data_IF_474087028317
#
_entry.id   IF_474087028317
#
_cell.length_a   1.000
_cell.length_b   1.000
_cell.length_c   1.000
_cell.angle_alpha   90.00
_cell.angle_beta   90.00
_cell.angle_gamma   90.00
#
_symmetry.space_group_name_H-M   'P 1'
#
loop_
_entity.id
_entity.type
_entity.pdbx_description
1 polymer ?
#
# COMPACT_ATOMS: atom_id res chain seq x y z
N UNK A 1 -5.66 39.14 7.65
CA UNK A 1 -5.28 37.75 8.55
C UNK A 1 -3.85 37.39 8.53
N UNK A 2 -4.14 37.38 10.21
CA UNK A 2 -2.73 36.47 10.38
C UNK A 2 -2.71 35.14 10.23
N UNK A 3 -1.56 34.98 9.45
CA UNK A 3 -0.79 33.81 8.89
C UNK A 3 -0.41 32.86 10.66
N UNK A 4 -1.38 32.26 10.95
CA UNK A 4 -0.45 31.83 12.37
C UNK A 4 0.62 30.60 11.79
N UNK A 5 1.28 30.86 11.48
CA UNK A 5 2.38 30.17 11.71
C UNK A 5 2.92 28.91 12.66
N UNK A 6 3.09 27.84 12.17
CA UNK A 6 3.21 26.79 14.06
C UNK A 6 4.46 27.15 14.94
N UNK A 7 4.40 27.21 16.26
CA UNK A 7 4.74 27.86 16.62
C UNK A 7 5.66 26.70 17.69
N UNK A 8 6.69 27.66 18.28
CA UNK A 8 8.04 26.25 19.18
C UNK A 8 7.15 25.66 20.06
N UNK A 9 6.49 26.36 21.23
CA UNK A 9 5.31 25.35 21.75
C UNK A 9 4.12 23.96 21.20
N UNK A 10 4.07 24.61 20.07
CA UNK A 10 2.85 23.56 19.50
C UNK A 10 4.22 22.08 18.79
N UNK A 11 5.02 22.46 18.71
CA UNK A 11 6.18 21.38 18.10
C UNK A 11 6.68 20.76 19.95
N UNK A 12 6.86 21.46 20.62
CA UNK A 12 7.08 20.92 22.19
C UNK A 12 6.42 20.01 22.55
N UNK A 13 5.25 20.77 22.52
CA UNK A 13 3.65 19.66 22.82
C UNK A 13 3.57 18.38 21.65
N UNK A 14 3.83 18.72 20.98
CA UNK A 14 3.47 17.25 19.92
C UNK A 14 4.43 16.41 20.12
N UNK A 15 6.06 16.91 20.52
CA UNK A 15 6.74 15.77 20.91
C UNK A 15 6.33 15.16 22.60
N UNK A 16 5.82 15.66 23.46
CA UNK A 16 5.11 15.32 24.60
C UNK A 16 4.44 14.10 24.34
N UNK A 17 3.39 14.79 23.57
CA UNK A 17 2.12 13.81 23.23
C UNK A 17 2.47 12.52 22.72
N UNK A 18 3.49 12.71 21.75
CA UNK A 18 3.52 11.34 21.19
C UNK A 18 4.91 10.31 22.30
N UNK A 19 5.75 11.45 22.71
CA UNK A 19 6.83 10.64 23.83
C UNK A 19 6.18 10.08 24.57
N UNK A 20 5.04 10.58 25.32
CA UNK A 20 3.87 10.11 26.52
C UNK A 20 3.67 8.61 25.86
N UNK A 21 2.70 8.27 24.80
CA UNK A 21 2.34 8.00 24.04
C UNK A 21 3.03 6.53 23.82
N UNK A 22 3.72 6.76 23.49
CA UNK A 22 5.43 5.77 23.45
C UNK A 22 5.90 4.89 25.03
N UNK A 23 5.40 6.06 25.94
CA UNK A 23 6.23 5.15 26.94
C UNK A 23 4.74 4.67 27.79
N UNK A 24 3.77 5.03 27.72
CA UNK A 24 2.47 4.35 28.28
C UNK A 24 1.65 3.21 27.73
N UNK A 25 2.67 2.90 26.38
CA UNK A 25 2.69 1.55 25.75
C UNK A 25 1.15 2.01 24.17
N UNK A 26 0.50 3.14 24.38
CA UNK A 26 -0.43 3.62 23.69
C UNK A 26 -0.41 3.28 22.21
N UNK A 27 1.28 3.77 21.89
CA UNK A 27 2.14 3.09 20.63
C UNK A 27 3.34 2.76 20.98
N UNK A 28 3.12 2.04 19.78
CA UNK A 28 4.85 1.12 19.21
C UNK A 28 5.27 1.52 17.57
N UNK A 29 6.54 1.72 18.15
CA UNK A 29 7.35 2.13 16.88
C UNK A 29 7.24 0.29 15.64
N UNK A 30 6.71 1.31 14.70
CA UNK A 30 6.79 -0.03 13.54
C UNK A 30 8.26 -0.71 13.61
N UNK A 31 8.01 -1.92 13.43
CA UNK A 31 9.06 -2.87 13.05
C UNK A 31 9.45 -3.02 12.02
N UNK A 32 10.26 -1.89 10.90
CA UNK A 32 10.32 -2.05 9.61
C UNK A 32 11.79 -2.87 9.52
N UNK A 33 11.67 -3.95 8.34
CA UNK A 33 12.43 -4.73 8.27
C UNK A 33 13.04 -4.39 6.99
N UNK A 34 14.80 -4.06 7.00
CA UNK A 34 15.79 -3.85 6.00
C UNK A 34 15.36 -4.88 4.84
N UNK A 35 15.66 -3.72 3.59
CA UNK A 35 14.99 -4.46 2.02
C UNK A 35 16.73 -4.77 1.31
N UNK A 36 18.08 -4.52 2.45
CA UNK A 36 19.10 -4.68 1.92
C UNK A 36 19.62 -6.03 0.98
N UNK A 37 18.78 -7.16 1.61
CA UNK A 37 18.60 -8.36 1.08
C UNK A 37 17.93 -8.64 -0.40
N UNK A 38 17.03 -7.42 -0.45
CA UNK A 38 16.27 -7.91 -2.13
C UNK A 38 17.28 -6.91 -2.97
N UNK A 39 18.69 -6.53 -2.64
CA UNK A 39 19.21 -6.62 -3.55
C UNK A 39 19.02 -5.81 -4.88
N UNK A 40 18.64 -4.41 -4.47
CA UNK A 40 18.24 -3.22 -5.47
C UNK A 40 19.48 -2.63 -6.42
N UNK A 41 20.43 -2.82 -5.58
CA UNK A 41 21.81 -2.11 -6.31
C UNK A 41 22.66 -2.97 -6.99
N UNK A 42 22.24 -4.51 -7.64
CA UNK A 42 22.99 -5.29 -8.61
C UNK A 42 22.91 -5.07 -9.83
N UNK A 43 23.84 -6.03 -10.53
CA UNK A 43 23.75 -5.53 -11.93
C UNK A 43 22.66 -6.62 -12.48
N UNK A 44 21.65 -7.71 -12.04
CA UNK A 44 20.90 -8.10 -12.35
C UNK A 44 19.76 -7.44 -12.25
N UNK A 45 19.17 -6.86 -13.21
CA UNK A 45 17.68 -5.93 -12.79
C UNK A 45 16.87 -7.04 -13.27
N UNK A 46 15.94 -6.55 -11.68
CA UNK A 46 14.23 -7.52 -12.30
C UNK A 46 13.51 -7.65 -13.38
N UNK A 47 13.33 -8.59 -13.65
CA UNK A 47 12.87 -8.89 -15.15
C UNK A 47 11.06 -8.04 -14.89
N UNK A 48 10.42 -7.26 -15.82
CA UNK A 48 9.37 -6.82 -16.09
C UNK A 48 8.32 -7.94 -16.43
N UNK A 49 7.53 -8.38 -15.04
CA UNK A 49 6.25 -8.69 -15.91
C UNK A 49 4.98 -8.38 -15.73
N UNK A 50 4.27 -7.87 -17.00
CA UNK A 50 3.09 -6.90 -16.86
C UNK A 50 1.63 -7.70 -16.06
N UNK A 51 1.26 -7.28 -15.31
CA UNK A 51 0.05 -7.33 -14.95
C UNK A 51 -0.98 -7.71 -15.42
N UNK A 52 -1.51 -7.56 -16.64
CA UNK A 52 -1.92 -7.60 -17.55
C UNK A 52 -2.39 -9.00 -17.89
N UNK A 53 -0.84 -9.87 -18.07
CA UNK A 53 -0.84 -11.65 -18.20
C UNK A 53 -1.95 -12.03 -17.07
N UNK A 54 -2.00 -11.76 -15.86
CA UNK A 54 -2.75 -12.42 -14.74
C UNK A 54 -4.13 -11.76 -14.87
N UNK A 55 -4.13 -10.95 -15.44
CA UNK A 55 -5.56 -10.24 -15.82
C UNK A 55 -6.51 -11.52 -16.66
N UNK A 56 -5.74 -11.19 -18.14
CA UNK A 56 -5.73 -11.88 -19.09
C UNK A 56 -6.40 -13.59 -18.99
N UNK A 57 -5.50 -14.28 -17.76
CA UNK A 57 -5.58 -15.55 -17.20
C UNK A 57 -6.84 -15.93 -16.03
N UNK A 58 -7.07 -14.30 -15.40
CA UNK A 58 -8.52 -14.21 -14.84
C UNK A 58 -9.61 -14.70 -15.78
N UNK A 59 -9.81 -13.68 -16.73
CA UNK A 59 -10.42 -13.44 -17.49
C UNK A 59 -11.03 -14.66 -18.68
N UNK A 60 -10.03 -15.10 -19.38
CA UNK A 60 -10.28 -16.60 -19.73
C UNK A 60 -10.98 -17.85 -19.26
N UNK A 61 -12.13 -17.80 -20.20
CA UNK A 61 -12.81 -19.13 -19.80
C UNK A 61 -11.99 -20.11 -19.44
N UNK A 62 -12.10 -20.79 -18.50
CA UNK A 62 -11.20 -22.30 -18.60
C UNK A 62 -11.77 -22.90 -20.15
N UNK A 63 -11.25 -22.81 -21.42
CA UNK A 63 -10.92 -22.95 -22.44
C UNK A 63 -10.46 -24.82 -22.29
N UNK A 64 -10.62 -25.38 -21.15
CA UNK A 64 -9.90 -27.53 -20.72
C UNK A 64 -9.79 -26.68 -19.51
N UNK A 65 -10.40 -27.96 -18.80
CA UNK A 65 -10.17 -27.73 -17.50
C UNK A 65 -8.78 -27.89 -16.61
N UNK A 66 -7.79 -26.78 -15.98
CA UNK A 66 -6.57 -26.70 -15.45
C UNK A 66 -6.76 -27.93 -14.33
N UNK A 67 -6.35 -28.95 -14.66
CA UNK A 67 -5.81 -29.48 -13.28
C UNK A 67 -4.89 -29.22 -12.55
N UNK A 68 -5.33 -28.41 -11.27
CA UNK A 68 -3.97 -27.52 -10.19
C UNK A 68 -4.30 -29.05 -9.37
N UNK A 69 -3.48 -29.18 -8.72
CA UNK A 69 -3.72 -30.58 -7.44
C UNK A 69 -3.61 -29.94 -6.06
N UNK A 70 -3.87 -28.33 -6.29
CA UNK A 70 -4.16 -27.89 -4.56
C UNK A 70 -5.56 -26.97 -5.17
N UNK A 71 -6.80 -27.42 -4.50
CA UNK A 71 -8.50 -26.92 -5.12
C UNK A 71 -8.89 -25.84 -5.97
N UNK A 72 -8.70 -25.97 -7.63
CA UNK A 72 -9.22 -24.87 -8.18
C UNK A 72 -9.32 -23.54 -7.58
N UNK A 73 -10.69 -23.80 -6.36
CA UNK A 73 -10.95 -22.39 -5.88
C UNK A 73 -9.83 -21.50 -5.34
N UNK A 74 -8.80 -22.28 -4.14
CA UNK A 74 -8.25 -21.08 -3.29
C UNK A 74 -7.25 -20.39 -4.31
N UNK A 75 -6.87 -20.61 -5.07
CA UNK A 75 -5.38 -19.92 -6.20
C UNK A 75 -5.88 -19.26 -7.03
N UNK A 76 -7.47 -19.28 -7.45
CA UNK A 76 -8.49 -18.35 -8.28
C UNK A 76 -8.81 -17.19 -7.08
N UNK A 77 -9.08 -17.52 -6.33
CA UNK A 77 -9.28 -16.54 -5.36
C UNK A 77 -8.08 -15.71 -4.92
N UNK A 78 -6.79 -16.03 -4.57
CA UNK A 78 -5.60 -15.74 -4.16
C UNK A 78 -5.39 -14.36 -5.78
N UNK A 79 -5.44 -15.03 -6.60
CA UNK A 79 -5.12 -14.41 -7.93
C UNK A 79 -6.63 -12.75 -7.53
N UNK A 80 -7.51 -13.18 -7.30
CA UNK A 80 -8.64 -11.96 -7.51
C UNK A 80 -7.97 -11.04 -6.29
N UNK A 81 -7.76 -11.57 -4.48
CA UNK A 81 -7.02 -10.75 -3.91
C UNK A 81 -5.72 -9.82 -4.75
N UNK A 82 -5.06 -10.12 -5.01
CA UNK A 82 -3.79 -9.93 -5.70
C UNK A 82 -3.78 -8.90 -6.67
N UNK A 83 -5.02 -8.85 -7.79
CA UNK A 83 -5.33 -8.14 -8.35
C UNK A 83 -6.07 -6.99 -7.77
N UNK A 84 -6.84 -7.13 -7.28
CA UNK A 84 -7.45 -6.13 -6.49
C UNK A 84 -6.22 -5.34 -5.07
N UNK A 85 -5.28 -5.96 -4.73
CA UNK A 85 -4.46 -4.95 -4.24
C UNK A 85 -3.61 -4.33 -5.16
N UNK A 86 -3.09 -4.86 -6.44
CA UNK A 86 -2.68 -3.66 -7.74
C UNK A 86 -3.54 -2.77 -8.20
N UNK A 87 -4.73 -2.88 -7.57
CA UNK A 87 -5.68 -1.98 -8.23
C UNK A 87 -5.85 -1.13 -7.00
N UNK A 88 -5.88 -1.15 -5.93
CA UNK A 88 -5.66 -0.47 -4.76
C UNK A 88 -4.56 0.50 -4.51
N UNK A 89 -3.28 0.00 -5.04
CA UNK A 89 -2.53 0.55 -5.56
C UNK A 89 -2.49 2.48 -5.92
N UNK A 90 -3.50 1.53 -7.18
CA UNK A 90 -2.88 2.92 -7.72
C UNK A 90 -4.29 3.62 -8.40
N UNK A 91 -5.24 3.06 -7.85
CA UNK A 91 -6.47 3.69 -7.76
C UNK A 91 -7.04 4.31 -6.35
N UNK A 92 -6.54 3.69 -4.83
CA UNK A 92 -6.53 4.19 -3.68
C UNK A 92 -8.07 3.65 -3.00
N UNK A 93 -8.82 2.78 -4.36
CA UNK A 93 -9.71 1.99 -4.30
C UNK A 93 -9.92 1.46 -5.22
N UNK A 94 -11.15 0.59 -5.42
CA UNK A 94 -11.92 -0.28 -6.63
C UNK A 94 -12.88 0.56 -7.16
N UNK A 95 -13.11 0.57 -8.63
CA UNK A 95 -13.97 1.02 -9.47
C UNK A 95 -14.91 -0.41 -9.78
N UNK A 96 -15.82 -0.36 -10.20
CA UNK A 96 -16.79 -1.35 -10.77
C UNK A 96 -16.58 -1.94 -12.14
N UNK A 97 -15.68 -0.79 -12.84
CA UNK A 97 -15.03 -1.43 -13.89
C UNK A 97 -13.68 -2.45 -13.45
N UNK A 98 -13.14 -2.16 -12.62
CA UNK A 98 -11.91 -2.30 -12.32
C UNK A 98 -12.22 -3.72 -10.91
N UNK A 99 -13.36 -3.50 -10.75
CA UNK A 99 -14.03 -5.20 -9.97
C UNK A 99 -13.96 -6.45 -10.80
N UNK A 100 -14.62 -5.83 -12.46
CA UNK A 100 -14.25 -6.98 -13.18
C UNK A 100 -13.16 -7.53 -13.68
N UNK A 101 -12.52 -6.80 -14.09
CA UNK A 101 -10.64 -7.57 -14.01
C UNK A 101 -10.43 -8.39 -13.07
N UNK A 102 -11.07 -8.92 -11.43
CA UNK A 102 -10.94 -9.74 -10.32
C UNK A 102 -12.26 -10.58 -10.64
N UNK A 103 -12.83 -10.15 -11.03
CA UNK A 103 -14.23 -11.09 -11.03
C UNK A 103 -14.85 -10.97 -12.72
N UNK A 104 -14.54 -11.82 -12.83
CA UNK A 104 -15.16 -11.92 -14.81
C UNK A 104 -16.59 -12.63 -14.74
N UNK A 105 -17.70 -12.40 -14.83
CA UNK A 105 -18.97 -13.41 -14.86
C UNK A 105 -20.16 -12.49 -14.62
N UNK A 106 -21.30 -12.95 -14.39
CA UNK A 106 -22.62 -12.88 -13.78
C UNK A 106 -22.91 -13.96 -13.05
N UNK A 107 -23.70 -14.06 -11.83
CA UNK A 107 -24.77 -14.56 -10.98
C UNK A 107 -24.21 -14.18 -9.77
N UNK A 108 -24.79 -14.85 -8.42
CA UNK A 108 -25.01 -14.73 -7.66
C UNK A 108 -23.66 -14.88 -6.76
N UNK A 109 -22.68 -15.99 -7.30
CA UNK A 109 -21.36 -16.20 -6.42
C UNK A 109 -20.74 -15.12 -6.65
N UNK A 110 -20.72 -14.46 -8.13
CA UNK A 110 -19.73 -13.30 -8.66
C UNK A 110 -20.29 -12.46 -7.56
N UNK A 111 -21.61 -11.92 -7.47
CA UNK A 111 -22.27 -10.91 -6.68
C UNK A 111 -21.41 -10.62 -4.89
N UNK A 112 -21.27 -11.97 -4.79
CA UNK A 112 -20.76 -12.69 -2.93
C UNK A 112 -19.26 -12.19 -3.30
N UNK A 113 -18.33 -12.40 -4.41
CA UNK A 113 -17.01 -12.27 -4.98
C UNK A 113 -17.16 -10.50 -4.78
N UNK A 114 -17.32 -9.98 -5.18
CA UNK A 114 -17.34 -8.60 -5.30
C UNK A 114 -17.34 -8.01 -4.21
N UNK A 115 -18.22 -8.43 -3.51
CA UNK A 115 -18.74 -7.46 -1.83
C UNK A 115 -17.11 -7.82 -1.02
N UNK A 116 -16.63 -9.49 -1.23
CA UNK A 116 -15.35 -9.38 -0.23
C UNK A 116 -14.68 -9.11 -1.38
N UNK A 117 -14.16 -8.74 -2.00
CA UNK A 117 -13.13 -8.15 -2.18
C UNK A 117 -13.22 -6.90 -2.21
N UNK A 118 -14.55 -5.60 -1.99
CA UNK A 118 -14.39 -4.70 -1.98
C UNK A 118 -14.28 -4.39 -0.17
N UNK A 119 -14.62 -5.75 0.45
CA UNK A 119 -13.70 -5.52 2.04
C UNK A 119 -12.76 -5.60 2.13
N UNK A 120 -11.83 -6.51 1.04
CA UNK A 120 -10.44 -7.02 1.11
C UNK A 120 -10.06 -5.60 0.80
N UNK A 121 -10.17 -4.47 -0.50
CA UNK A 121 -9.98 -3.70 -0.76
C UNK A 121 -9.73 -2.38 0.51
N UNK A 122 -11.12 -2.34 1.10
CA UNK A 122 -11.14 -1.47 1.92
C UNK A 122 -10.03 -1.83 3.17
N UNK A 123 -9.96 -3.08 3.59
CA UNK A 123 -9.07 -3.45 4.80
C UNK A 123 -7.31 -3.40 4.61
N UNK A 124 -7.05 -3.30 3.10
CA UNK A 124 -5.82 -2.90 2.36
C UNK A 124 -5.29 -1.06 2.77
N UNK A 125 -5.99 -0.83 2.35
CA UNK A 125 -6.56 0.77 2.75
C UNK A 125 -6.07 1.40 4.12
N UNK A 126 -7.47 0.58 4.70
CA UNK A 126 -7.10 0.97 6.65
C UNK A 126 -5.72 0.04 6.76
N UNK A 127 -5.33 -0.55 6.27
CA UNK A 127 -3.57 -1.31 6.93
C UNK A 127 -2.79 -0.45 6.01
N UNK A 128 -2.56 0.29 4.87
CA UNK A 128 -1.77 1.33 4.78
C UNK A 128 -1.90 2.63 5.69
N UNK A 129 -3.14 3.57 5.71
CA UNK A 129 -3.42 4.51 6.44
C UNK A 129 -3.14 4.47 8.04
N UNK A 130 -2.98 3.06 8.52
CA UNK A 130 -2.52 2.56 10.19
C UNK A 130 -1.30 2.48 10.07
N UNK A 131 -0.41 2.30 8.84
CA UNK A 131 0.91 1.89 9.09
C UNK A 131 1.73 3.50 8.53
N UNK A 132 0.96 4.23 7.52
CA UNK A 132 1.19 5.70 7.58
C UNK A 132 1.29 6.74 8.86
N UNK A 133 0.26 6.26 9.68
CA UNK A 133 0.05 6.60 10.96
C UNK A 133 0.99 6.18 11.66
N UNK A 134 1.31 4.89 11.70
CA UNK A 134 2.65 4.66 12.77
C UNK A 134 3.80 4.98 12.34
N UNK A 135 4.48 5.71 10.78
CA UNK A 135 5.09 6.20 10.04
C UNK A 135 5.60 7.36 10.73
N UNK A 136 4.27 8.12 10.56
CA UNK A 136 4.20 9.70 11.01
C UNK A 136 4.63 9.79 12.50
N UNK A 137 4.36 9.47 13.21
CA UNK A 137 4.37 8.87 14.63
C UNK A 137 6.29 9.30 14.77
N UNK A 138 6.68 7.88 14.29
CA UNK A 138 7.64 7.52 13.81
C UNK A 138 8.52 9.08 13.61
N UNK A 139 8.72 9.30 12.89
CA UNK A 139 9.27 10.23 11.60
C UNK A 139 9.36 11.36 12.45
N UNK A 140 8.11 12.33 13.22
CA UNK A 140 7.52 13.20 13.57
C UNK A 140 8.26 13.06 15.64
N UNK A 141 8.61 11.77 15.69
CA UNK A 141 8.79 11.99 16.71
C UNK A 141 10.21 12.43 16.78
N UNK A 142 11.56 11.60 16.00
CA UNK A 142 12.95 11.57 15.63
C UNK A 142 13.41 12.90 15.45
N UNK A 143 12.39 13.74 14.63
CA UNK A 143 12.64 15.24 14.02
C UNK A 143 11.85 16.35 14.43
N UNK A 144 10.89 16.21 15.16
CA UNK A 144 10.16 17.05 15.69
C UNK A 144 11.18 18.64 16.27
N UNK A 145 11.77 18.29 17.37
CA UNK A 145 12.99 19.00 17.78
C UNK A 145 14.39 19.22 16.87
N UNK A 146 14.52 19.25 15.50
CA UNK A 146 15.08 19.79 14.95
C UNK A 146 15.29 20.63 14.51
N UNK A 147 16.21 21.86 14.16
CA UNK A 147 15.79 22.72 13.38
C UNK A 147 15.47 22.86 12.31
N UNK A 148 15.72 21.95 11.19
CA UNK A 148 15.54 21.59 10.03
C UNK A 148 13.78 21.08 9.90
N UNK A 149 13.36 20.43 10.59
CA UNK A 149 12.02 20.00 10.70
C UNK A 149 11.30 21.50 10.67
N UNK A 150 11.54 22.29 12.02
CA UNK A 150 10.64 23.51 12.62
C UNK A 150 10.68 24.05 11.55
N UNK A 151 11.66 24.80 10.62
CA UNK A 151 11.64 25.45 9.39
C UNK A 151 10.71 24.85 8.40
N UNK A 152 10.90 23.66 8.05
CA UNK A 152 10.14 23.25 7.18
C UNK A 152 8.79 23.17 7.06
N UNK A 153 8.25 23.14 8.32
CA UNK A 153 7.21 23.05 9.23
C UNK A 153 6.32 24.19 8.83
N UNK A 154 7.33 25.45 8.95
CA UNK A 154 7.23 26.85 8.79
C UNK A 154 6.79 27.75 7.57
N UNK A 155 7.30 26.28 6.44
CA UNK A 155 7.27 26.61 5.02
C UNK A 155 5.90 27.42 4.66
N UNK A 156 5.84 27.99 3.48
CA UNK A 156 4.16 28.66 3.18
C UNK A 156 3.70 28.12 2.10
N UNK A 157 4.41 26.90 1.79
CA UNK A 157 3.74 26.15 1.17
C UNK A 157 3.42 24.73 1.36
N UNK A 158 2.17 24.21 1.40
CA UNK A 158 2.33 22.19 1.69
C UNK A 158 3.24 21.93 0.60
N UNK A 159 3.69 21.74 -0.33
CA UNK A 159 4.50 21.49 -1.34
C UNK A 159 5.87 20.99 -0.99
N UNK A 160 6.52 22.20 0.26
CA UNK A 160 7.48 21.98 0.88
C UNK A 160 7.49 21.21 1.60
N UNK A 161 6.54 21.49 2.96
CA UNK A 161 6.46 20.11 3.83
C UNK A 161 6.16 19.12 3.68
N UNK A 162 5.63 18.81 2.22
CA UNK A 162 5.21 17.57 1.76
C UNK A 162 6.54 16.95 1.74
N UNK A 163 7.64 17.47 0.81
CA UNK A 163 9.33 17.22 0.14
C UNK A 163 9.92 17.14 1.68
N UNK A 164 9.42 17.69 2.13
CA UNK A 164 10.28 17.62 3.94
C UNK A 164 10.09 16.00 4.02
N UNK A 165 9.06 15.80 4.11
CA UNK A 165 8.67 14.18 4.56
C UNK A 165 9.18 13.26 3.32
N UNK A 166 8.96 13.48 2.21
CA UNK A 166 9.09 12.62 1.52
C UNK A 166 10.86 12.27 0.91
N UNK A 167 11.73 13.09 1.44
CA UNK A 167 13.22 13.29 1.81
C UNK A 167 13.37 12.45 3.13
N UNK A 168 12.57 12.19 4.07
CA UNK A 168 12.98 11.13 4.95
C UNK A 168 12.70 9.44 4.77
N UNK A 169 11.75 9.10 3.97
CA UNK A 169 11.26 8.17 3.52
C UNK A 169 12.12 7.31 2.63
N UNK A 170 12.62 6.03 3.03
CA UNK A 170 13.97 4.91 2.69
C UNK A 170 13.05 4.01 2.20
N UNK A 171 13.75 2.97 1.40
CA UNK A 171 12.73 2.14 0.69
C UNK A 171 12.24 0.93 1.56
N UNK A 172 12.70 0.77 2.47
CA UNK A 172 12.50 -0.06 3.53
C UNK A 172 11.20 0.66 4.27
N UNK A 173 11.38 1.90 4.31
CA UNK A 173 10.01 2.67 4.95
C UNK A 173 8.82 2.27 4.39
N UNK A 174 8.87 2.53 2.98
CA UNK A 174 8.03 2.59 1.60
C UNK A 174 7.54 0.77 1.45
N UNK A 175 8.37 -0.26 1.91
CA UNK A 175 8.22 -1.38 1.39
C UNK A 175 7.12 -1.74 2.88
N UNK A 176 7.49 -1.28 4.27
CA UNK A 176 6.58 -1.28 5.37
C UNK A 176 5.22 -1.13 5.18
N UNK A 177 5.06 0.48 4.55
CA UNK A 177 3.35 1.31 4.32
C UNK A 177 3.09 0.45 3.41
N UNK A 178 3.48 0.06 2.25
CA UNK A 178 2.74 -0.53 0.97
C UNK A 178 3.10 -1.75 0.93
N UNK A 179 3.43 -3.00 2.07
CA UNK A 179 3.75 -4.42 2.09
C UNK A 179 2.51 -5.13 1.51
N UNK A 180 0.95 -4.35 1.76
CA UNK A 180 0.35 -5.45 1.24
C UNK A 180 0.30 -5.40 0.25
N UNK A 181 0.24 -4.29 -0.32
CA UNK A 181 0.15 -3.95 -2.33
C UNK A 181 1.38 -4.45 -2.93
N UNK A 182 2.72 -4.65 -2.31
CA UNK A 182 4.03 -5.44 -2.79
C UNK A 182 3.79 -6.78 -3.15
N UNK A 183 2.78 -7.15 -2.50
CA UNK A 183 2.46 -9.03 -2.72
C UNK A 183 1.92 -9.32 -4.18
N UNK A 184 1.26 -8.38 -4.79
CA UNK A 184 0.94 -8.21 -6.24
C UNK A 184 2.13 -7.68 -6.69
N UNK A 185 2.36 -6.20 -6.40
CA UNK A 185 3.38 -5.38 -7.25
C UNK A 185 4.88 -5.69 -7.11
N UNK A 186 5.79 -5.53 -8.48
CA UNK A 186 6.85 -6.37 -7.81
C UNK A 186 7.67 -5.14 -7.06
N UNK A 187 7.59 -4.83 -6.12
CA UNK A 187 8.33 -3.99 -5.30
C UNK A 187 10.49 -3.46 -5.66
N UNK A 188 11.32 -4.68 -6.46
CA UNK A 188 12.54 -4.68 -6.76
C UNK A 188 12.30 -4.11 -8.14
N UNK A 189 11.49 -4.29 -8.70
CA UNK A 189 10.79 -3.70 -9.73
C UNK A 189 11.06 -2.11 -10.20
N UNK A 190 10.35 -1.92 -8.63
CA UNK A 190 9.92 -0.34 -8.77
C UNK A 190 11.13 0.09 -8.15
N UNK A 191 12.12 -0.03 -7.05
CA UNK A 191 12.72 0.51 -6.22
C UNK A 191 14.46 -0.01 -6.99
N UNK A 192 14.53 -0.82 -7.69
CA UNK A 192 16.26 -1.09 -8.36
C UNK A 192 16.54 0.22 -9.24
N UNK A 193 17.78 0.29 -8.68
CA UNK A 193 18.65 1.63 -9.16
C UNK A 193 18.64 1.75 -10.86
N UNK A 194 19.18 0.51 -11.81
CA UNK A 194 19.87 -0.05 -12.77
C UNK A 194 19.02 0.74 -13.39
N UNK A 195 18.76 1.41 -14.46
CA UNK A 195 18.14 2.56 -15.78
C UNK A 195 17.84 1.16 -16.47
N UNK A 196 16.69 0.91 -17.24
CA UNK A 196 16.64 -0.29 -17.58
C UNK A 196 16.41 -0.38 -19.21
N UNK A 197 16.32 -1.13 -20.04
CA UNK A 197 17.25 -1.60 -21.13
C UNK A 197 15.98 -1.21 -21.95
N UNK A 198 14.95 -1.41 -22.06
CA UNK A 198 13.37 -0.76 -23.01
C UNK A 198 12.95 0.43 -22.28
N UNK A 199 13.08 0.88 -23.43
CA UNK A 199 12.45 2.30 -22.80
C UNK A 199 11.06 2.30 -22.39
N UNK A 200 10.28 1.77 -22.76
CA UNK A 200 8.86 1.82 -21.82
C UNK A 200 8.95 1.29 -20.51
N UNK A 201 9.73 0.45 -20.29
CA UNK A 201 9.85 -0.22 -19.15
C UNK A 201 10.39 1.07 -17.81
N UNK A 202 11.66 1.56 -18.47
CA UNK A 202 12.41 2.58 -18.06
C UNK A 202 11.12 3.90 -17.34
N UNK A 203 10.31 4.06 -18.31
CA UNK A 203 9.47 5.06 -18.27
C UNK A 203 8.01 5.00 -17.09
N UNK A 204 7.84 3.51 -17.04
CA UNK A 204 7.07 2.70 -15.95
C UNK A 204 7.64 2.62 -14.69
N UNK A 205 8.99 2.29 -14.90
CA UNK A 205 9.52 2.49 -13.21
C UNK A 205 9.83 3.82 -13.07
N UNK A 206 10.19 5.03 -13.86
CA UNK A 206 10.09 6.13 -13.22
C UNK A 206 8.93 6.63 -12.46
N UNK A 207 7.80 6.44 -13.43
CA UNK A 207 6.87 7.01 -12.82
C UNK A 207 6.18 6.22 -11.52
N UNK A 208 6.73 4.99 -11.57
CA UNK A 208 5.88 3.93 -10.53
C UNK A 208 6.46 4.39 -8.81
N UNK A 209 7.78 4.96 -9.28
CA UNK A 209 8.80 5.33 -8.41
C UNK A 209 8.38 6.66 -7.46
N UNK A 210 8.17 7.66 -8.64
CA UNK A 210 8.12 8.83 -8.46
C UNK A 210 6.51 9.49 -7.61
N UNK A 211 5.82 8.23 -8.33
CA UNK A 211 4.11 8.19 -7.57
C UNK A 211 4.19 7.27 -6.20
N UNK A 212 4.94 6.19 -6.11
CA UNK A 212 5.16 5.58 -4.44
C UNK A 212 5.52 6.69 -3.40
N UNK A 213 6.72 7.39 -3.72
CA UNK A 213 7.28 8.30 -3.10
C UNK A 213 6.32 10.09 -2.93
N UNK A 214 5.61 9.88 -3.87
CA UNK A 214 4.50 11.14 -3.52
C UNK A 214 3.45 10.53 -2.85
N UNK A 215 2.65 10.13 -3.22
CA UNK A 215 1.41 9.69 -2.59
C UNK A 215 1.98 8.85 -0.51
N UNK A 216 3.22 8.38 -0.78
CA UNK A 216 3.57 8.16 0.75
C UNK A 216 4.22 9.44 1.88
N UNK A 217 4.82 10.36 1.05
CA UNK A 217 5.37 11.78 1.51
C UNK A 217 3.83 12.60 2.02
N UNK A 218 3.04 12.38 0.88
CA UNK A 218 1.52 13.37 1.44
C UNK A 218 0.48 12.48 2.15
N UNK A 219 0.84 11.32 2.19
CA UNK A 219 0.09 10.67 3.79
C UNK A 219 0.48 10.75 4.77
N UNK A 220 1.50 10.58 4.87
CA UNK A 220 2.71 10.69 6.03
C UNK A 220 2.69 12.80 6.26
N UNK A 221 2.73 13.70 5.61
CA UNK A 221 2.45 14.96 6.05
C UNK A 221 0.99 15.62 6.33
N UNK A 222 -0.18 14.66 5.61
CA UNK A 222 -1.60 14.60 5.88
C UNK A 222 -1.87 14.69 7.21
N UNK A 223 -1.16 13.06 7.68
CA UNK A 223 -1.12 12.79 9.20
C UNK A 223 -0.72 13.23 9.87
N UNK A 224 0.50 13.85 9.82
CA UNK A 224 1.51 15.20 10.63
C UNK A 224 0.35 16.11 10.81
N UNK A 225 0.10 16.55 10.21
CA UNK A 225 -0.61 18.03 10.02
C UNK A 225 -2.41 17.65 10.50
N UNK A 226 -3.19 16.95 10.35
CA UNK A 226 -4.22 16.54 11.00
C UNK A 226 -4.45 16.01 12.22
N UNK A 227 -3.72 14.81 12.14
CA UNK A 227 -3.75 13.96 13.49
C UNK A 227 -2.69 14.21 14.42
N UNK A 228 -1.60 14.52 14.21
CA UNK A 228 -0.42 14.47 15.33
C UNK A 228 -0.20 15.60 16.01
N UNK A 229 0.04 16.66 14.87
CA UNK A 229 0.46 18.24 15.47
C UNK A 229 -0.87 19.14 16.42
N UNK A 230 -0.17 19.50 17.40
CA UNK A 230 -0.28 19.50 18.72
C UNK A 230 -0.82 21.44 18.49
N UNK A 231 -2.12 22.05 18.65
CA UNK A 231 -2.21 23.29 19.03
C UNK A 231 -1.96 23.83 20.72
N UNK A 232 -1.06 24.53 20.79
CA UNK A 232 -0.65 24.72 22.22
C UNK A 232 -1.99 25.71 22.91
N UNK A 233 -2.73 26.23 21.91
CA UNK A 233 -3.75 26.95 21.91
C UNK A 233 -5.02 25.85 22.78
N UNK A 234 -5.12 25.00 22.41
CA UNK A 234 -6.12 23.58 22.65
C UNK A 234 -5.11 22.34 23.38
N UNK A 235 -4.57 22.53 23.86
CA UNK A 235 -3.35 21.41 24.36
C UNK A 235 -4.13 20.20 25.19
N UNK A 236 -5.73 20.33 25.00
CA UNK A 236 -6.00 19.27 25.02
C UNK A 236 -7.02 18.29 24.34
N UNK A 237 -6.62 18.78 23.52
CA UNK A 237 -7.61 18.27 22.10
C UNK A 237 -6.27 17.18 21.12
N UNK A 238 -6.36 15.94 22.11
CA UNK A 238 -5.40 14.78 20.80
C UNK A 238 -6.49 14.70 19.96
N UNK A 239 -5.82 15.05 18.43
CA UNK A 239 -7.06 14.71 16.96
C UNK A 239 -6.89 13.82 16.87
N UNK A 240 -5.41 12.92 17.17
CA UNK A 240 -5.13 11.15 16.66
C UNK A 240 -5.79 10.43 17.02
N UNK A 241 -6.90 10.81 18.14
CA UNK A 241 -8.63 10.23 18.13
C UNK A 241 -9.62 10.98 17.64
N UNK A 242 -9.56 11.90 17.09
CA UNK A 242 -10.47 12.29 16.40
C UNK A 242 -11.01 11.26 15.03
N UNK A 243 -11.95 10.90 14.96
CA UNK A 243 -12.50 9.89 13.39
C UNK A 243 -12.75 10.89 12.43
N UNK A 244 -12.50 12.58 12.63
CA UNK A 244 -12.67 13.38 11.48
C UNK A 244 -11.97 13.45 10.86
N UNK A 245 -10.69 13.87 12.10
CA UNK A 245 -9.42 13.91 11.11
C UNK A 245 -8.96 12.49 10.71
N UNK A 246 -9.36 11.42 10.76
CA UNK A 246 -8.77 10.30 10.12
C UNK A 246 -9.82 9.97 8.70
N UNK A 247 -10.88 10.36 9.14
CA UNK A 247 -11.71 11.15 7.75
C UNK A 247 -11.22 11.82 6.24
N UNK A 248 -10.85 12.97 7.00
CA UNK A 248 -9.84 13.85 6.46
C UNK A 248 -8.89 12.95 5.51
N UNK A 249 -7.87 12.32 6.63
CA UNK A 249 -6.61 11.65 5.95
C UNK A 249 -7.13 10.53 4.53
N UNK A 250 -7.74 10.12 5.05
CA UNK A 250 -8.55 9.16 3.75
C UNK A 250 -9.19 9.82 2.73
N UNK A 251 -9.45 10.62 2.73
CA UNK A 251 -10.13 11.91 1.42
C UNK A 251 -9.43 12.32 1.20
N UNK A 252 -8.59 12.71 1.72
CA UNK A 252 -6.79 13.44 0.93
C UNK A 252 -6.13 11.89 -0.06
N UNK A 253 -6.07 11.45 0.74
CA UNK A 253 -5.82 9.50 0.00
C UNK A 253 -6.14 9.16 -1.16
N UNK A 254 -7.50 9.18 -0.78
CA UNK A 254 -8.29 8.92 -2.38
C UNK A 254 -7.92 9.94 -3.21
N UNK A 255 -7.82 10.91 -2.74
CA UNK A 255 -7.97 12.51 -3.79
C UNK A 255 -6.37 12.42 -4.27
N UNK A 256 -5.61 11.98 -3.56
CA UNK A 256 -3.78 12.02 -4.51
C UNK A 256 -4.07 11.37 -5.48
N UNK A 257 -4.76 10.45 -5.93
CA UNK A 257 -4.30 9.82 -7.22
C UNK A 257 -4.83 10.83 -8.44
N UNK A 258 -5.45 11.77 -8.41
CA UNK A 258 -5.84 12.96 -9.28
C UNK A 258 -5.19 13.88 -9.06
N UNK A 259 -4.09 14.34 -8.51
CA UNK A 259 -3.17 14.96 -8.13
C UNK A 259 -1.57 14.77 -8.47
N UNK A 260 -1.08 13.34 -8.73
CA UNK A 260 -0.17 12.25 -8.26
C UNK A 260 0.39 12.46 -9.91
N UNK A 261 1.95 12.19 -9.96
CA UNK A 261 2.45 12.42 -11.60
C UNK A 261 2.12 11.18 -12.30
N UNK A 262 1.51 10.09 -12.02
CA UNK A 262 0.49 9.11 -13.08
C UNK A 262 -1.21 9.57 -12.74
N UNK A 263 -2.09 10.99 -13.01
CA UNK A 263 -2.55 11.93 -13.64
C UNK A 263 -2.68 11.63 -15.02
N UNK A 264 -1.55 11.69 -15.58
CA UNK A 264 -1.41 12.12 -17.05
C UNK A 264 -0.63 10.64 -17.66
N UNK A 265 -0.29 10.07 -16.87
CA UNK A 265 0.67 9.06 -17.33
C UNK A 265 -0.13 7.44 -16.84
N UNK A 266 -0.58 6.46 -17.39
CA UNK A 266 -0.79 4.67 -17.31
C UNK A 266 -1.38 4.57 -15.99
N UNK A 267 -2.67 4.99 -15.79
CA UNK A 267 -3.63 4.22 -14.63
C UNK A 267 -4.26 3.06 -15.33
N UNK A 268 -3.54 2.45 -16.19
CA UNK A 268 -3.47 1.03 -16.56
C UNK A 268 -2.91 0.01 -15.84
N UNK A 269 -3.96 -0.25 -15.14
CA UNK A 269 -3.53 -2.06 -14.07
C UNK A 269 -2.77 -2.65 -14.61
N UNK A 270 -3.11 -3.46 -16.23
CA UNK A 270 -2.24 -4.04 -16.98
C UNK A 270 -0.95 -4.02 -17.30
N UNK A 271 0.04 -2.81 -16.81
CA UNK A 271 0.72 -2.33 -17.07
C UNK A 271 1.65 -2.34 -15.92
N UNK A 272 1.09 -2.61 -14.78
CA UNK A 272 1.66 -2.35 -13.34
C UNK A 272 2.81 -3.71 -13.16
N UNK A 273 4.25 -4.31 -12.80
CA UNK A 273 4.92 -5.15 -12.38
C UNK A 273 4.34 -5.95 -11.53
N UNK A 274 3.50 -7.30 -12.00
CA UNK A 274 3.42 -8.23 -10.87
C UNK A 274 4.50 -8.77 -10.21
N UNK A 275 4.48 -9.05 -9.33
CA UNK A 275 5.30 -9.24 -8.07
C UNK A 275 5.87 -11.06 -8.85
N UNK A 276 7.05 -11.76 -8.81
CA UNK A 276 7.05 -12.71 -8.73
C UNK A 276 6.19 -13.50 -8.49
N UNK A 277 5.95 -13.56 -6.98
CA UNK A 277 5.42 -14.85 -6.57
C UNK A 277 4.37 -14.81 -6.92
N UNK A 278 3.58 -13.87 -7.16
CA UNK A 278 2.04 -14.35 -8.51
C UNK A 278 2.15 -15.50 -9.24
N UNK A 279 3.80 -15.48 -10.21
CA UNK A 279 4.27 -16.57 -11.04
C UNK A 279 4.67 -18.05 -9.88
N UNK A 280 5.13 -17.85 -8.63
CA UNK A 280 5.57 -19.15 -7.95
C UNK A 280 4.36 -20.00 -7.83
N UNK A 281 3.14 -19.55 -7.73
CA UNK A 281 2.00 -20.23 -7.57
C UNK A 281 1.75 -21.30 -9.08
N UNK A 282 2.68 -20.58 -9.70
CA UNK A 282 2.37 -21.20 -11.48
C UNK A 282 3.38 -21.78 -11.58
N UNK A 283 4.68 -22.01 -10.97
CA UNK A 283 5.93 -22.75 -11.24
C UNK A 283 6.18 -23.92 -10.72
N UNK A 284 5.30 -24.45 -9.81
CA UNK A 284 5.98 -26.03 -9.12
C UNK A 284 5.69 -26.73 -10.16
N UNK A 285 5.26 -26.92 -11.09
CA UNK A 285 5.42 -28.04 -11.88
C UNK A 285 6.27 -28.80 -12.09
N UNK A 286 6.50 -30.30 -11.50
CA UNK A 286 6.67 -31.26 -12.25
C UNK A 286 5.63 -32.32 -11.44
N UNK A 287 6.13 -33.77 -12.57
CA UNK A 287 4.82 -34.60 -12.31
C UNK A 287 5.15 -35.50 -11.61
N UNK A 288 5.32 -35.95 -10.26
CA UNK A 288 5.59 -36.91 -9.23
C UNK A 288 4.22 -37.86 -9.63
N UNK A 289 4.90 -38.98 -10.02
CA UNK A 289 3.89 -41.09 -10.30
C UNK A 289 3.22 -41.03 -9.42
N UNK A 290 3.27 -40.94 -7.94
CA UNK A 290 2.94 -41.21 -6.61
C UNK A 290 2.28 -41.16 -5.50
N UNK A 291 2.25 -39.38 -5.54
CA UNK A 291 1.38 -38.73 -4.93
C UNK A 291 0.01 -38.76 -4.38
N UNK A 292 -1.06 -39.92 -3.53
CA UNK A 292 -2.03 -40.27 -2.95
C UNK A 292 -2.47 -38.83 -2.05
N UNK A 293 -3.27 -38.14 -2.47
CA UNK A 293 -4.26 -37.28 -1.94
C UNK A 293 -4.86 -37.60 -0.50
N UNK A 294 -4.66 -36.68 0.58
CA UNK A 294 -5.46 -36.59 1.43
C UNK A 294 -7.04 -36.00 1.57
N UNK A 295 -7.91 -37.24 1.96
CA UNK A 295 -9.32 -36.68 1.79
C UNK A 295 -9.88 -36.39 2.94
N UNK A 296 -10.63 -35.27 2.67
CA UNK A 296 -11.00 -34.50 3.86
C UNK A 296 -12.65 -35.23 3.67
N UNK A 297 -13.47 -35.00 5.00
CA UNK A 297 -14.59 -35.47 5.08
C UNK A 297 -15.50 -34.13 4.69
N UNK A 298 -17.19 -34.80 3.62
CA UNK A 298 -17.46 -33.77 3.25
C UNK A 298 -18.67 -33.27 4.00
N UNK A 299 -18.50 -33.93 5.55
CA UNK A 299 -20.15 -33.74 6.64
C UNK A 299 -19.13 -32.82 7.44
N UNK A 300 -18.04 -32.02 7.33
CA UNK A 300 -17.51 -31.34 8.74
C UNK A 300 -18.09 -30.21 8.44
N UNK A 301 -19.09 -29.77 9.57
CA UNK A 301 -19.90 -28.81 10.12
C UNK A 301 -19.22 -26.96 10.50
N UNK A 302 -19.14 -26.35 9.91
CA UNK A 302 -17.85 -25.63 10.09
C UNK A 302 -18.26 -23.98 10.62
N UNK A 303 -19.73 -24.03 10.72
CA UNK A 303 -20.34 -23.12 11.53
C UNK A 303 -20.16 -22.70 13.25
N UNK A 304 -18.79 -23.44 13.36
CA UNK A 304 -18.09 -22.40 14.13
C UNK A 304 -17.41 -22.04 14.41
N UNK A 305 -17.15 -21.49 12.92
CA UNK A 305 -15.57 -20.16 12.64
C UNK A 305 -16.50 -19.11 12.65
N UNK A 306 -17.83 -18.67 12.59
CA UNK A 306 -18.20 -17.61 12.66
C UNK A 306 -19.10 -17.22 13.99
N UNK A 307 -18.13 -16.97 15.27
CA UNK A 307 -18.30 -15.96 16.07
C UNK A 307 -17.35 -14.66 15.79
#
# INVERSE_FOLDING_TARGET
MASFSTRDVDFELTWEVLQSALEAEGWKRPAIKSTVEICLNTFQRPDYVPMGRFIAQNTTEPMGTPLFPWGKQHNQWLLKHRLAQGIEFLHHGISERNLELCVPGRGTDAVLDRKKLERHVSNVTKETLQRGRDIAKMLVLDNVNTKRFRNEMRATTDETRQQYFRSLLTDDILHYLFSAQFRSISFPFIFHRGIRRIAAEEVIHRNLYAFTRFVAGTLIYDTYRLCLQMDAREPTLIRDDSPIAHETVLLNYKAMVLFSPLRDALRNVETIPANPELLLNVQGWKTDPHSTAIQLDPNADWSQLLD
#
